data_IF_754802024675
#
_entry.id   IF_754802024675
#
_cell.length_a   1.000
_cell.length_b   1.000
_cell.length_c   1.000
_cell.angle_alpha   90.00
_cell.angle_beta   90.00
_cell.angle_gamma   90.00
#
_symmetry.space_group_name_H-M   'P 1'
#
loop_
_entity.id
_entity.type
_entity.pdbx_description
1 polymer ?
#
# COMPACT_ATOMS: atom_id res chain seq x y z
N UNK A 1 9.36 -14.19 21.37
CA UNK A 1 8.73 -15.12 20.83
C UNK A 1 9.34 -15.52 19.40
N UNK A 2 8.64 -16.80 18.78
CA UNK A 2 8.61 -17.43 17.64
C UNK A 2 7.49 -16.24 16.59
N UNK A 3 7.86 -15.59 15.48
CA UNK A 3 7.06 -15.54 14.39
C UNK A 3 5.75 -15.82 14.37
N UNK A 4 5.40 -17.52 14.81
CA UNK A 4 3.92 -17.56 15.08
C UNK A 4 3.02 -17.36 16.41
N UNK A 5 3.99 -17.34 17.11
CA UNK A 5 3.32 -16.87 18.55
C UNK A 5 3.02 -15.10 18.44
N UNK A 6 3.98 -14.61 17.91
CA UNK A 6 3.38 -12.95 17.25
C UNK A 6 2.24 -12.68 16.65
N UNK A 7 1.86 -13.86 15.56
CA UNK A 7 0.95 -13.36 14.56
C UNK A 7 -0.56 -13.64 15.41
N UNK A 8 -0.65 -14.59 16.08
CA UNK A 8 -1.50 -14.58 17.04
C UNK A 8 -2.13 -13.44 18.38
N UNK A 9 -1.47 -12.79 18.27
CA UNK A 9 -1.94 -11.79 19.04
C UNK A 9 -2.64 -10.59 18.75
N UNK A 10 -3.59 -10.35 19.48
CA UNK A 10 -4.40 -9.15 19.01
C UNK A 10 -3.48 -7.55 18.17
N UNK A 11 -2.56 -7.48 19.27
CA UNK A 11 -1.75 -6.48 19.33
C UNK A 11 -1.04 -6.49 17.98
N UNK A 12 -0.39 -7.73 17.30
CA UNK A 12 0.21 -7.71 15.72
C UNK A 12 -0.22 -6.78 14.91
N UNK A 13 -2.12 -7.49 14.52
CA UNK A 13 -2.48 -6.73 14.14
C UNK A 13 -2.77 -5.63 13.71
N UNK A 14 -2.73 -4.82 15.11
CA UNK A 14 -3.00 -3.59 15.68
C UNK A 14 -1.14 -2.31 14.66
N UNK A 15 -0.63 -3.38 15.28
CA UNK A 15 1.10 -2.63 14.61
C UNK A 15 0.98 -3.03 13.41
N UNK A 16 1.01 -3.83 13.02
CA UNK A 16 0.79 -4.20 11.46
C UNK A 16 -0.29 -3.12 10.72
N UNK A 17 -1.45 -2.91 11.13
CA UNK A 17 -2.17 -2.04 10.30
C UNK A 17 -1.39 -0.63 10.35
N UNK A 18 -1.16 -0.22 11.77
CA UNK A 18 -0.16 1.21 11.71
C UNK A 18 1.12 1.30 10.93
N UNK A 19 1.29 0.22 10.72
CA UNK A 19 2.75 0.03 9.09
C UNK A 19 2.03 0.21 7.74
N UNK A 20 1.33 -0.96 7.64
CA UNK A 20 0.93 -1.03 6.57
C UNK A 20 -0.22 -0.13 5.44
N UNK A 21 -0.82 0.74 6.31
CA UNK A 21 -1.51 1.59 6.21
C UNK A 21 -1.03 2.74 5.39
N UNK A 22 -0.27 3.36 6.56
CA UNK A 22 0.72 4.40 6.08
C UNK A 22 1.75 3.76 5.10
N UNK A 23 2.20 3.37 5.10
CA UNK A 23 2.97 2.82 4.06
C UNK A 23 2.62 2.63 2.12
N UNK A 24 1.25 1.99 2.30
CA UNK A 24 0.15 1.35 1.57
C UNK A 24 0.00 3.08 0.73
N UNK A 25 -0.53 4.17 1.74
CA UNK A 25 -1.10 5.54 1.28
C UNK A 25 0.62 6.34 0.45
N UNK A 26 1.82 6.00 1.01
CA UNK A 26 2.90 6.87 0.56
C UNK A 26 3.40 5.91 -0.63
N UNK A 27 2.86 4.72 -0.69
CA UNK A 27 3.30 3.73 -2.42
C UNK A 27 2.27 4.15 -3.20
N UNK A 28 0.82 4.35 -2.52
CA UNK A 28 -0.34 4.95 -3.66
C UNK A 28 0.29 6.21 -4.19
N UNK A 29 0.39 7.36 -3.46
CA UNK A 29 0.65 8.47 -3.83
C UNK A 29 2.00 8.45 -5.18
N UNK A 30 2.98 8.17 -4.40
CA UNK A 30 4.12 8.08 -5.34
C UNK A 30 3.71 7.29 -6.66
N UNK A 31 2.97 5.89 -6.54
CA UNK A 31 3.18 5.73 -7.89
C UNK A 31 2.07 6.79 -8.66
N UNK A 32 0.90 7.15 -8.00
CA UNK A 32 0.27 8.44 -9.05
C UNK A 32 1.30 9.63 -9.48
N UNK A 33 1.99 9.93 -8.88
CA UNK A 33 2.40 11.25 -9.38
C UNK A 33 4.11 10.58 -10.51
N UNK A 34 4.23 9.43 -10.33
CA UNK A 34 4.85 8.90 -11.06
C UNK A 34 4.82 8.40 -12.51
N UNK A 35 3.48 8.28 -12.62
CA UNK A 35 2.55 7.87 -13.29
C UNK A 35 1.29 8.88 -14.27
N UNK A 36 1.25 9.83 -13.43
CA UNK A 36 0.44 11.24 -13.80
C UNK A 36 -0.02 12.29 -13.16
N UNK A 37 1.53 12.85 -12.99
CA UNK A 37 1.74 14.09 -12.33
C UNK A 37 1.43 15.16 -13.09
N UNK A 38 1.25 15.43 -13.89
CA UNK A 38 1.35 16.32 -14.76
C UNK A 38 -0.52 16.86 -15.31
N UNK A 39 -0.89 15.47 -15.14
CA UNK A 39 -2.43 15.59 -15.31
C UNK A 39 -3.10 15.74 -13.75
N UNK A 40 -2.31 15.21 -12.66
CA UNK A 40 -3.06 15.57 -11.37
C UNK A 40 -3.10 17.34 -11.36
N UNK A 41 -2.01 17.87 -11.51
CA UNK A 41 -1.67 19.27 -11.06
C UNK A 41 -2.38 19.71 -12.07
N UNK A 42 -2.79 19.46 -13.50
CA UNK A 42 -3.47 20.03 -14.60
C UNK A 42 -5.09 20.20 -14.20
N UNK A 43 -5.40 19.08 -13.29
CA UNK A 43 -6.65 18.99 -12.83
C UNK A 43 -7.81 17.75 -13.96
N UNK A 44 -6.76 17.11 -14.65
CA UNK A 44 -7.34 16.24 -15.70
C UNK A 44 -7.52 14.98 -15.17
N UNK A 45 -8.71 14.87 -14.47
CA UNK A 45 -8.96 13.58 -13.35
C UNK A 45 -9.74 12.29 -14.56
N UNK A 46 -9.76 12.79 -15.40
CA UNK A 46 -10.23 12.07 -17.34
C UNK A 46 -8.99 11.10 -17.24
N UNK A 47 -7.97 12.35 -17.61
CA UNK A 47 -6.57 11.51 -18.10
C UNK A 47 -6.19 10.73 -16.90
N UNK A 48 -6.19 10.85 -15.70
CA UNK A 48 -5.66 10.02 -14.70
C UNK A 48 -6.12 8.43 -14.41
N UNK A 49 -7.81 8.25 -14.63
CA UNK A 49 -8.50 7.59 -15.04
C UNK A 49 -7.75 6.74 -16.04
N UNK A 50 -7.88 7.19 -16.93
CA UNK A 50 -7.43 6.42 -18.38
C UNK A 50 -6.11 6.12 -18.05
N UNK A 51 -5.13 6.30 -17.56
CA UNK A 51 -3.65 6.18 -17.43
C UNK A 51 -3.62 4.63 -16.38
N UNK A 52 -4.12 5.11 -14.70
CA UNK A 52 -4.00 4.18 -13.66
C UNK A 52 -5.06 3.54 -13.70
N UNK A 53 -6.30 3.19 -13.74
CA UNK A 53 -7.64 2.69 -13.06
C UNK A 53 -8.17 2.50 -14.21
N UNK A 54 -8.81 2.59 -15.42
CA UNK A 54 -9.91 2.27 -16.72
C UNK A 54 -9.54 0.99 -16.78
N UNK A 55 -10.85 0.40 -17.15
CA UNK A 55 -10.20 -1.42 -17.76
C UNK A 55 -9.98 -2.31 -16.67
N UNK A 56 -8.77 -3.38 -16.78
CA UNK A 56 -8.35 -3.44 -15.96
C UNK A 56 -7.43 -3.27 -14.80
N UNK A 57 -6.73 -1.84 -15.30
CA UNK A 57 -5.55 -1.34 -14.99
C UNK A 57 -5.66 -1.39 -13.27
N UNK A 58 -6.67 -0.91 -12.86
CA UNK A 58 -6.87 -0.68 -11.29
C UNK A 58 -6.56 -2.21 -10.80
N UNK A 59 -6.56 -3.08 -11.07
CA UNK A 59 -6.24 -4.50 -10.60
C UNK A 59 -5.04 -4.57 -10.30
N UNK A 60 -4.20 -4.32 -11.46
CA UNK A 60 -3.11 -4.57 -11.09
C UNK A 60 -2.48 -3.00 -9.83
N UNK A 61 -2.64 -2.16 -10.55
CA UNK A 61 -2.63 -0.58 -10.18
C UNK A 61 -2.83 -0.87 -8.05
N UNK A 62 -3.94 -1.96 -8.05
CA UNK A 62 -4.28 -1.56 -6.59
C UNK A 62 -3.43 -3.05 -5.67
N UNK A 63 -3.57 -4.20 -7.33
CA UNK A 63 -3.26 -5.57 -6.40
C UNK A 63 -1.50 -5.59 -6.36
N UNK A 64 -0.95 -4.96 -6.12
CA UNK A 64 0.55 -4.44 -6.58
C UNK A 64 1.09 -4.19 -4.99
N UNK A 65 0.02 -2.90 -5.12
CA UNK A 65 0.31 -1.96 -3.94
C UNK A 65 0.32 -2.68 -2.07
N UNK A 66 -1.63 -3.48 -2.80
CA UNK A 66 -1.60 -4.29 -1.36
C UNK A 66 -0.84 -5.53 -0.81
N UNK A 67 -0.24 -5.74 -1.93
CA UNK A 67 0.86 -7.02 -1.68
C UNK A 67 1.95 -6.46 -0.53
N UNK A 68 2.72 -5.52 -1.71
CA UNK A 68 3.91 -5.04 -0.95
C UNK A 68 3.49 -4.49 0.32
N UNK A 69 2.65 -4.13 0.24
CA UNK A 69 2.52 -3.34 1.65
C UNK A 69 1.98 -4.16 2.64
N UNK A 70 1.31 -5.31 2.41
CA UNK A 70 1.05 -6.45 3.41
C UNK A 70 2.45 -7.00 3.85
N UNK A 71 3.46 -7.36 2.58
CA UNK A 71 4.71 -8.31 3.08
C UNK A 71 5.33 -7.02 4.16
N UNK A 72 5.48 -5.59 3.68
CA UNK A 72 6.16 -4.79 4.32
C UNK A 72 5.74 -4.44 6.16
N UNK A 73 4.54 -4.69 6.07
CA UNK A 73 3.79 -4.74 7.11
C UNK A 73 4.18 -5.61 8.04
N UNK A 74 3.76 -6.65 7.30
CA UNK A 74 4.04 -8.33 8.37
C UNK A 74 5.70 -8.11 8.77
N UNK A 75 7.08 -7.49 7.81
CA UNK A 75 8.31 -7.80 8.19
C UNK A 75 8.61 -7.07 9.11
N UNK A 76 7.82 -5.34 8.99
CA UNK A 76 8.27 -4.64 10.22
C UNK A 76 7.89 -5.03 11.53
N UNK A 77 6.64 -5.74 11.82
CA UNK A 77 5.93 -5.25 12.89
C UNK A 77 6.21 -6.74 13.29
N UNK A 78 6.62 -7.92 12.79
CA UNK A 78 7.35 -9.12 13.62
C UNK A 78 8.78 -8.68 14.07
N UNK A 79 9.40 -7.86 12.91
CA UNK A 79 11.31 -7.19 13.36
C UNK A 79 10.67 -6.58 15.01
N UNK A 80 9.57 -5.20 15.04
CA UNK A 80 9.52 -5.07 16.15
C UNK A 80 9.02 -5.13 17.31
N UNK A 81 8.53 -5.85 17.03
CA UNK A 81 7.67 -6.72 18.47
C UNK A 81 8.76 -7.49 18.98
N UNK A 82 8.93 -7.51 20.00
CA UNK A 82 9.78 -8.80 21.00
C UNK A 82 9.14 -9.95 21.43
#
# INVERSE_FOLDING_TARGET
MTFLEKIKQPLFWTNFAKVAIPFFIMVTLISLFMNSWKEIFAGDFAKVNEINFAGNKWKTFWGLKIVISTFYGIWVTSKKMK
#
